data_IF_886421697445
#
_entry.id   IF_886421697445
#
_cell.length_a   1.000
_cell.length_b   1.000
_cell.length_c   1.000
_cell.angle_alpha   90.00
_cell.angle_beta   90.00
_cell.angle_gamma   90.00
#
_symmetry.space_group_name_H-M   'P 1'
#
loop_
_entity.id
_entity.type
_entity.pdbx_description
1 polymer ?
#
# COMPACT_ATOMS: atom_id res chain seq x y z
N UNK A 1 1.13 -47.04 -62.98
CA UNK A 1 1.61 -46.29 -62.59
C UNK A 1 0.41 -45.40 -63.39
N UNK A 2 -1.05 -45.29 -62.51
CA UNK A 2 -1.87 -44.52 -62.90
C UNK A 2 -1.57 -43.05 -62.80
N UNK A 3 -1.49 -42.35 -63.73
CA UNK A 3 -0.65 -40.53 -63.42
C UNK A 3 -2.43 -40.57 -62.78
N UNK A 4 -2.59 -39.76 -61.47
CA UNK A 4 -3.84 -38.93 -61.05
C UNK A 4 -3.93 -37.51 -62.31
N UNK A 5 -5.15 -36.88 -62.72
CA UNK A 5 -5.21 -36.14 -63.33
C UNK A 5 -5.30 -34.98 -62.64
N UNK A 6 -3.95 -33.78 -63.48
CA UNK A 6 -3.73 -32.79 -62.41
C UNK A 6 -4.62 -31.65 -61.66
N UNK A 7 -5.76 -31.80 -62.64
CA UNK A 7 -7.21 -31.74 -61.88
C UNK A 7 -7.90 -32.32 -60.34
N UNK A 8 -7.64 -33.45 -60.26
CA UNK A 8 -7.76 -34.86 -59.07
C UNK A 8 -6.79 -34.41 -57.94
N UNK A 9 -5.46 -34.01 -58.32
CA UNK A 9 -4.34 -33.71 -57.73
C UNK A 9 -4.15 -32.12 -57.27
N UNK A 10 -5.21 -31.11 -57.97
CA UNK A 10 -5.08 -29.59 -57.34
C UNK A 10 -6.82 -29.85 -56.51
N UNK A 11 -7.34 -30.84 -56.63
CA UNK A 11 -9.02 -30.70 -55.73
C UNK A 11 -8.70 -31.54 -54.38
N UNK A 12 -7.58 -32.57 -54.43
CA UNK A 12 -7.29 -32.81 -52.83
C UNK A 12 -6.24 -32.28 -52.58
N UNK A 13 -5.34 -31.20 -52.68
CA UNK A 13 -4.64 -30.32 -52.42
C UNK A 13 -5.66 -29.12 -51.53
N UNK A 14 -6.64 -28.71 -52.54
CA UNK A 14 -7.76 -27.90 -51.79
C UNK A 14 -8.04 -28.60 -50.43
N UNK A 15 -9.12 -29.60 -50.67
CA UNK A 15 -9.51 -30.29 -49.40
C UNK A 15 -8.27 -30.18 -48.41
N UNK A 16 -7.47 -30.74 -48.77
CA UNK A 16 -6.32 -30.83 -47.74
C UNK A 16 -5.78 -29.59 -47.20
N UNK A 17 -5.69 -28.26 -47.85
CA UNK A 17 -5.28 -27.00 -47.26
C UNK A 17 -6.47 -26.57 -46.68
N UNK A 18 -7.47 -26.88 -47.07
CA UNK A 18 -8.85 -26.46 -46.05
C UNK A 18 -9.11 -26.83 -44.72
N UNK A 19 -8.60 -28.66 -44.36
CA UNK A 19 -9.19 -29.65 -43.42
C UNK A 19 -7.47 -28.82 -42.61
N UNK A 20 -6.42 -28.43 -42.91
CA UNK A 20 -5.32 -28.23 -42.28
C UNK A 20 -5.74 -26.54 -41.99
N UNK A 21 -6.18 -25.72 -42.55
CA UNK A 21 -6.70 -24.40 -42.03
C UNK A 21 -7.74 -24.60 -40.98
N UNK A 22 -8.90 -25.70 -41.20
CA UNK A 22 -9.72 -26.01 -40.15
C UNK A 22 -9.07 -26.34 -38.76
N UNK A 23 -8.33 -27.40 -38.76
CA UNK A 23 -7.37 -27.62 -37.75
C UNK A 23 -6.89 -26.57 -37.39
N UNK A 24 -6.29 -25.90 -37.33
CA UNK A 24 -4.96 -24.60 -36.60
C UNK A 24 -6.18 -23.56 -36.39
N UNK A 25 -7.41 -23.15 -37.13
CA UNK A 25 -8.75 -22.22 -36.56
C UNK A 25 -8.93 -22.93 -35.29
N UNK A 26 -9.29 -24.64 -34.90
CA UNK A 26 -9.55 -25.52 -34.07
C UNK A 26 -9.00 -25.04 -32.93
N UNK A 27 -7.59 -25.29 -33.43
CA UNK A 27 -6.15 -24.87 -31.97
C UNK A 27 -5.96 -24.25 -32.05
N UNK A 28 -6.29 -22.70 -32.54
CA UNK A 28 -6.27 -21.72 -31.68
C UNK A 28 -7.55 -21.15 -30.60
N UNK A 29 -8.73 -21.88 -31.17
CA UNK A 29 -10.10 -21.75 -29.98
C UNK A 29 -9.72 -22.54 -29.13
N UNK A 30 -9.08 -23.42 -29.58
CA UNK A 30 -8.57 -24.33 -27.97
C UNK A 30 -7.92 -24.06 -27.09
N UNK A 31 -6.74 -23.22 -27.49
CA UNK A 31 -5.63 -22.44 -26.94
C UNK A 31 -6.43 -21.32 -26.44
N UNK A 32 -7.36 -20.92 -26.77
CA UNK A 32 -8.21 -19.52 -26.11
C UNK A 32 -9.01 -19.74 -25.31
N UNK A 33 -9.64 -21.17 -25.02
CA UNK A 33 -10.41 -21.58 -23.97
C UNK A 33 -9.76 -22.19 -22.98
N UNK A 34 -8.63 -22.93 -23.06
CA UNK A 34 -7.75 -23.25 -21.79
C UNK A 34 -7.05 -22.15 -21.87
N UNK A 35 -6.41 -20.88 -22.22
CA UNK A 35 -6.10 -19.81 -21.28
C UNK A 35 -7.27 -18.56 -21.28
N UNK A 36 -8.34 -18.86 -21.29
CA UNK A 36 -9.01 -17.73 -20.98
C UNK A 36 -8.74 -16.73 -21.47
N UNK A 37 -7.86 -16.54 -22.77
CA UNK A 37 -7.28 -15.34 -23.52
C UNK A 37 -7.49 -15.10 -24.92
N UNK A 38 -8.19 -13.58 -25.00
CA UNK A 38 -8.86 -13.81 -26.74
C UNK A 38 -7.36 -13.58 -27.64
N UNK A 39 -5.81 -13.18 -27.20
CA UNK A 39 -4.63 -13.23 -27.92
C UNK A 39 -3.83 -14.03 -26.90
N UNK A 40 -2.92 -14.76 -27.61
CA UNK A 40 -1.89 -15.46 -26.57
C UNK A 40 0.05 -14.78 -26.50
N UNK A 41 -0.32 -14.35 -28.12
CA UNK A 41 1.19 -13.66 -28.35
C UNK A 41 0.88 -11.68 -29.08
N UNK A 42 1.89 -11.36 -28.64
CA UNK A 42 1.65 -9.71 -29.55
C UNK A 42 1.32 -9.93 -31.06
N UNK A 43 1.90 -11.19 -31.46
CA UNK A 43 1.24 -11.11 -33.35
C UNK A 43 -0.29 -11.26 -33.35
N UNK A 44 -0.78 -11.58 -32.33
CA UNK A 44 -2.02 -12.08 -33.22
C UNK A 44 -3.20 -10.86 -32.74
N UNK A 45 -2.62 -9.77 -31.48
CA UNK A 45 -3.21 -8.55 -31.85
C UNK A 45 -2.46 -7.40 -31.37
N UNK A 46 -1.58 -7.20 -32.68
CA UNK A 46 -0.27 -5.84 -31.82
C UNK A 46 -0.99 -4.64 -30.82
N UNK A 47 -2.24 -4.18 -31.15
CA UNK A 47 -3.10 -3.20 -30.42
C UNK A 47 -3.41 -3.35 -29.49
N UNK A 48 -4.25 -5.06 -29.40
CA UNK A 48 -4.10 -5.25 -27.83
C UNK A 48 -3.28 -5.80 -26.50
N UNK A 49 -2.41 -5.98 -27.63
CA UNK A 49 -1.02 -6.36 -26.51
C UNK A 49 -0.79 -5.03 -26.36
N UNK A 50 -0.65 -3.94 -27.17
CA UNK A 50 -0.02 -2.99 -26.24
C UNK A 50 -1.01 -2.20 -25.40
N UNK A 51 -1.76 -2.41 -25.00
CA UNK A 51 -3.14 -1.90 -24.43
C UNK A 51 -3.09 -2.50 -23.32
N UNK A 52 -3.06 -3.75 -23.37
CA UNK A 52 -2.18 -4.78 -21.78
C UNK A 52 -1.84 -4.41 -21.20
N UNK A 53 -0.65 -4.03 -21.66
CA UNK A 53 0.85 -4.24 -21.31
C UNK A 53 0.82 -2.58 -20.70
N UNK A 54 -0.12 -1.46 -21.25
CA UNK A 54 -0.07 0.04 -20.66
C UNK A 54 -0.79 -0.53 -19.24
N UNK A 55 -2.29 -0.80 -19.57
CA UNK A 55 -2.82 -1.12 -18.42
C UNK A 55 -1.96 -1.55 -17.26
N UNK A 56 -1.43 -2.96 -17.53
CA UNK A 56 -0.66 -3.82 -16.57
C UNK A 56 0.46 -2.89 -15.21
N UNK A 57 0.92 -1.89 -16.47
CA UNK A 57 2.17 -0.57 -16.33
C UNK A 57 1.47 -0.06 -15.05
N UNK A 58 -0.48 0.47 -15.52
CA UNK A 58 -0.65 1.48 -14.77
C UNK A 58 -1.36 0.23 -13.17
N UNK A 59 -1.54 -0.65 -13.72
CA UNK A 59 -1.95 -1.30 -12.27
C UNK A 59 -0.90 -1.32 -11.53
N UNK A 60 0.33 -1.95 -12.16
CA UNK A 60 1.45 -2.06 -10.75
C UNK A 60 2.14 -0.83 -10.36
N UNK A 61 1.42 -0.01 -10.92
CA UNK A 61 1.96 1.92 -10.23
C UNK A 61 0.32 2.09 -9.08
N UNK A 62 0.01 1.68 -9.53
CA UNK A 62 -2.02 2.15 -8.58
C UNK A 62 -1.48 0.95 -7.61
N UNK A 63 -0.98 -0.18 -7.63
CA UNK A 63 -0.76 -1.49 -6.89
C UNK A 63 0.31 -0.88 -5.92
N UNK A 64 1.41 -0.57 -6.11
CA UNK A 64 2.70 0.48 -5.41
C UNK A 64 2.12 1.58 -4.88
N UNK A 65 1.73 2.42 -5.20
CA UNK A 65 0.75 3.31 -4.38
C UNK A 65 0.08 3.18 -3.17
N UNK A 66 -0.95 1.98 -3.16
CA UNK A 66 -1.42 1.55 -2.25
C UNK A 66 -0.79 0.52 -1.23
N UNK A 67 0.44 -0.06 -1.79
CA UNK A 67 1.61 -0.52 -0.62
C UNK A 67 1.98 0.79 -0.31
N UNK A 68 2.46 1.88 -0.76
CA UNK A 68 2.95 3.01 -0.12
C UNK A 68 2.17 3.62 0.74
N UNK A 69 0.88 4.06 0.84
CA UNK A 69 -0.22 4.52 1.27
C UNK A 69 -0.29 3.57 2.86
N UNK A 70 -0.56 1.90 2.96
CA UNK A 70 -0.32 1.08 4.04
C UNK A 70 0.88 1.06 4.94
N UNK A 71 2.13 0.99 4.13
CA UNK A 71 3.29 1.68 4.90
C UNK A 71 3.07 3.17 6.20
N UNK A 72 2.73 3.99 5.27
CA UNK A 72 2.04 5.29 5.61
C UNK A 72 1.07 4.92 6.62
N UNK A 73 -0.18 4.54 6.75
CA UNK A 73 -0.43 4.38 7.91
C UNK A 73 -0.51 3.58 9.11
N UNK A 74 0.26 2.44 8.55
CA UNK A 74 1.43 1.71 10.13
C UNK A 74 2.27 2.78 10.60
N UNK A 75 2.74 3.49 10.12
CA UNK A 75 3.76 4.69 10.39
C UNK A 75 3.13 5.64 11.31
N UNK A 76 1.97 6.33 10.48
CA UNK A 76 0.97 7.38 11.19
C UNK A 76 0.45 6.84 12.52
N UNK A 77 -0.20 5.88 12.35
CA UNK A 77 -0.52 4.69 13.33
C UNK A 77 0.08 4.36 14.87
N UNK A 78 1.41 4.33 14.31
CA UNK A 78 2.21 3.92 15.71
C UNK A 78 2.83 5.54 15.93
N UNK A 79 3.27 6.55 15.58
CA UNK A 79 3.18 7.76 15.94
C UNK A 79 1.50 8.37 16.91
N UNK A 80 0.19 8.18 15.92
CA UNK A 80 -0.26 8.65 17.29
C UNK A 80 -0.33 8.10 18.24
N UNK A 81 -0.62 6.39 17.84
CA UNK A 81 -0.69 6.29 19.57
C UNK A 81 0.37 6.79 20.42
N UNK A 82 1.38 6.28 20.00
CA UNK A 82 2.62 7.03 20.99
C UNK A 82 2.63 8.38 21.41
N UNK A 83 1.74 9.14 20.58
CA UNK A 83 1.28 10.54 21.12
C UNK A 83 0.23 10.72 21.99
N UNK A 84 -0.75 9.72 22.25
CA UNK A 84 -1.88 9.27 23.18
C UNK A 84 -1.25 9.21 24.23
N UNK A 85 -0.05 7.80 24.55
CA UNK A 85 0.21 7.50 25.68
C UNK A 85 0.87 8.69 26.23
N UNK A 86 1.79 9.44 25.39
CA UNK A 86 2.59 10.55 26.02
C UNK A 86 1.90 11.53 26.73
N UNK A 87 0.57 11.66 25.83
CA UNK A 87 -0.65 13.08 26.91
C UNK A 87 -1.13 12.41 27.78
N UNK A 88 -1.13 11.02 28.07
CA UNK A 88 -1.56 10.79 29.94
C UNK A 88 -0.24 10.91 30.19
N UNK A 89 0.65 10.42 30.17
CA UNK A 89 2.15 10.99 31.18
C UNK A 89 1.95 12.36 31.46
N UNK A 90 2.40 12.87 30.49
CA UNK A 90 1.90 14.48 30.56
C UNK A 90 0.41 14.87 31.78
N UNK A 91 -0.45 14.39 31.36
CA UNK A 91 -1.41 14.34 32.43
C UNK A 91 -1.90 14.32 33.77
N UNK A 92 -0.88 13.07 34.21
CA UNK A 92 -0.27 12.68 35.08
C UNK A 92 0.65 13.74 35.47
N UNK A 93 1.53 13.88 35.12
CA UNK A 93 2.49 14.88 35.39
C UNK A 93 1.89 15.80 36.04
N UNK A 94 1.14 16.59 35.39
CA UNK A 94 -0.32 18.02 35.56
C UNK A 94 -0.48 17.79 37.26
N UNK A 95 -1.17 16.83 37.27
CA UNK A 95 -2.04 16.03 38.47
C UNK A 95 -1.07 16.16 39.91
N UNK A 96 -0.10 15.66 39.66
CA UNK A 96 1.30 15.12 40.31
C UNK A 96 1.85 16.37 41.14
N UNK A 97 2.16 17.30 39.81
CA UNK A 97 2.21 18.79 40.04
C UNK A 97 1.68 19.75 40.85
N UNK A 98 0.04 19.58 40.50
CA UNK A 98 -1.10 20.37 41.28
C UNK A 98 -1.01 19.76 42.97
N UNK A 99 -0.85 18.58 42.94
CA UNK A 99 -0.58 17.97 44.33
C UNK A 99 0.49 18.60 45.13
N UNK A 100 1.50 18.69 44.74
CA UNK A 100 2.80 19.34 44.97
C UNK A 100 2.70 20.72 45.65
N UNK A 101 1.37 21.58 44.52
CA UNK A 101 1.18 22.69 45.06
C UNK A 101 0.26 22.90 46.04
N UNK A 102 -0.39 21.88 46.80
CA UNK A 102 -1.47 21.58 47.41
C UNK A 102 -0.81 22.00 48.93
N UNK A 103 -1.97 22.97 50.21
CA UNK A 103 -1.42 23.43 50.81
C UNK A 103 -1.80 22.16 52.30
N UNK A 104 -2.26 21.02 51.64
CA UNK A 104 -2.54 20.07 52.35
C UNK A 104 -0.96 18.83 52.51
N UNK A 105 -1.43 17.41 52.97
CA UNK A 105 -0.29 16.72 53.27
C UNK A 105 0.79 16.40 52.22
N UNK A 106 0.03 16.58 50.57
CA UNK A 106 0.84 16.45 49.76
C UNK A 106 2.33 17.98 49.08
N UNK A 107 1.95 19.00 49.84
CA UNK A 107 2.59 19.92 50.24
C UNK A 107 4.14 19.72 51.14
N UNK A 108 3.64 18.84 51.70
CA UNK A 108 5.40 18.52 52.61
C UNK A 108 6.47 18.11 51.89
N UNK A 109 7.30 18.77 52.71
CA UNK A 109 9.00 18.16 51.94
C UNK A 109 8.97 16.68 51.42
N UNK A 110 8.38 15.99 52.35
CA UNK A 110 8.91 14.42 52.30
C UNK A 110 7.96 13.67 51.27
N UNK A 111 6.66 14.48 50.77
CA UNK A 111 5.32 14.33 49.82
C UNK A 111 5.99 14.77 48.64
N UNK A 112 6.62 16.12 48.35
CA UNK A 112 6.90 16.89 47.24
C UNK A 112 8.13 15.92 46.57
N UNK A 113 9.34 15.15 47.75
CA UNK A 113 10.30 14.52 46.66
C UNK A 113 9.71 13.11 46.61
N UNK A 114 8.61 12.31 46.76
CA UNK A 114 7.69 10.85 46.92
C UNK A 114 7.55 11.69 45.27
N UNK A 115 6.86 12.49 44.98
CA UNK A 115 6.20 13.27 44.09
C UNK A 115 6.95 13.15 42.77
N UNK A 116 8.65 14.22 43.06
CA UNK A 116 9.23 14.37 42.35
C UNK A 116 9.85 12.79 41.50
N UNK A 117 9.77 12.05 42.52
CA UNK A 117 10.67 10.79 41.90
C UNK A 117 9.85 10.00 41.06
N UNK A 118 8.22 10.18 41.53
CA UNK A 118 6.87 10.05 40.30
C UNK A 118 7.09 10.52 38.72
N UNK A 119 7.49 12.03 39.05
CA UNK A 119 7.70 12.74 37.98
C UNK A 119 9.13 12.18 37.03
N UNK A 120 9.92 11.92 37.85
CA UNK A 120 11.08 11.64 36.83
C UNK A 120 11.06 9.71 36.31
N UNK A 121 10.31 9.16 36.74
CA UNK A 121 9.82 8.13 36.34
C UNK A 121 8.79 7.98 35.24
N UNK A 122 7.59 8.94 35.53
CA UNK A 122 6.81 9.09 33.88
C UNK A 122 8.09 9.81 32.82
N UNK A 123 8.85 11.06 32.86
CA UNK A 123 9.70 11.28 32.29
C UNK A 123 10.59 10.82 31.55
N UNK A 124 11.18 9.32 32.14
CA UNK A 124 11.56 8.14 31.43
C UNK A 124 10.93 7.93 30.39
N UNK A 125 9.61 7.15 31.08
CA UNK A 125 8.70 6.56 30.38
C UNK A 125 8.12 7.31 29.30
N UNK A 126 8.39 8.85 29.05
CA UNK A 126 7.91 9.66 27.98
C UNK A 126 9.16 9.54 27.03
N UNK A 127 10.27 9.53 27.48
CA UNK A 127 11.73 9.36 26.41
C UNK A 127 11.18 8.10 25.95
N UNK A 128 11.29 6.80 26.58
CA UNK A 128 11.44 5.95 26.05
C UNK A 128 10.50 5.62 24.70
N UNK A 129 8.60 5.56 25.26
CA UNK A 129 7.84 6.44 23.90
C UNK A 129 8.44 7.43 22.95
N UNK A 130 9.25 8.41 23.48
CA UNK A 130 9.60 9.16 22.13
C UNK A 130 10.66 8.41 21.28
N UNK A 131 11.55 7.78 21.58
CA UNK A 131 12.24 6.19 20.90
C UNK A 131 11.50 5.61 20.37
N UNK A 132 10.42 5.41 20.22
CA UNK A 132 9.12 4.31 19.62
C UNK A 132 9.45 4.00 17.99
N UNK A 133 10.15 2.84 17.55
CA UNK A 133 10.13 2.84 16.19
C UNK A 133 9.10 2.26 15.49
N UNK A 134 8.99 2.63 14.12
CA UNK A 134 8.38 1.61 13.06
C UNK A 134 9.35 0.98 12.33
N UNK A 135 9.19 -0.24 11.70
CA UNK A 135 10.30 -1.32 11.80
C UNK A 135 11.61 -0.63 12.71
N UNK A 136 13.24 -0.61 11.96
CA UNK A 136 14.15 0.26 12.20
C UNK A 136 14.84 1.43 12.55
N UNK A 137 13.11 1.91 12.13
CA UNK A 137 13.67 3.84 12.09
C UNK A 137 13.00 4.29 13.71
N UNK A 138 13.38 5.05 14.07
CA UNK A 138 12.66 6.11 14.92
C UNK A 138 11.45 6.88 14.21
N UNK A 139 10.13 6.85 14.83
CA UNK A 139 9.39 7.95 14.02
C UNK A 139 9.55 8.77 14.68
N UNK A 140 10.17 9.46 15.59
CA UNK A 140 10.49 10.49 15.76
C UNK A 140 11.77 11.88 15.64
N UNK A 141 12.50 10.95 14.97
CA UNK A 141 13.63 10.92 14.95
C UNK A 141 14.38 11.68 13.12
N UNK A 142 13.20 11.85 12.49
CA UNK A 142 12.83 12.42 11.19
C UNK A 142 13.77 11.46 10.39
N UNK A 143 14.83 11.65 9.58
CA UNK A 143 15.73 10.93 8.33
C UNK A 143 16.89 10.37 8.97
N UNK A 144 17.29 10.82 10.31
CA UNK A 144 18.37 10.25 11.04
C UNK A 144 18.85 8.90 10.69
N UNK A 145 20.29 8.82 11.00
CA UNK A 145 20.84 7.17 10.87
C UNK A 145 21.05 6.89 11.92
N UNK A 146 20.65 7.55 12.95
CA UNK A 146 20.65 7.52 14.41
C UNK A 146 19.32 6.40 14.65
N UNK A 147 19.53 5.12 15.45
CA UNK A 147 18.68 4.59 15.88
C UNK A 147 17.68 4.70 17.26
N UNK A 148 17.49 5.83 17.48
CA UNK A 148 17.06 6.72 18.55
C UNK A 148 16.84 8.12 17.93
N UNK A 149 15.59 8.67 18.65
CA UNK A 149 15.78 10.15 18.54
C UNK A 149 15.87 11.65 19.51
N UNK A 150 15.87 10.30 20.06
CA UNK A 150 16.35 11.42 21.82
C UNK A 150 17.48 10.46 22.67
N UNK A 151 18.49 10.65 23.33
CA UNK A 151 19.48 10.65 24.53
C UNK A 151 19.07 10.42 25.46
N UNK A 152 19.89 9.59 26.16
CA UNK A 152 19.10 9.54 27.90
C UNK A 152 19.10 10.75 28.17
N UNK A 153 19.80 11.78 28.43
CA UNK A 153 20.01 13.02 28.67
C UNK A 153 18.32 14.06 28.31
N UNK A 154 18.02 13.58 27.29
CA UNK A 154 16.46 14.36 26.41
C UNK A 154 16.94 14.99 25.14
N UNK A 155 18.62 15.05 25.09
CA UNK A 155 18.71 15.50 23.74
C UNK A 155 18.44 15.21 22.31
N UNK A 156 17.77 15.97 21.51
CA UNK A 156 17.24 15.37 20.67
C UNK A 156 18.38 15.01 19.34
N UNK A 157 18.46 13.78 19.19
CA UNK A 157 19.61 13.13 18.33
C UNK A 157 19.09 13.06 16.41
N UNK A 158 17.69 12.93 16.46
CA UNK A 158 17.03 13.07 15.21
C UNK A 158 17.79 14.61 14.20
N UNK A 159 17.15 14.64 12.74
CA UNK A 159 17.18 15.39 12.07
C UNK A 159 16.02 16.19 11.64
N UNK A 160 16.02 17.32 11.14
CA UNK A 160 14.81 18.18 10.28
C UNK A 160 14.25 17.50 8.93
N UNK A 161 14.73 16.29 8.93
CA UNK A 161 14.08 15.52 7.72
C UNK A 161 12.68 15.07 7.68
N UNK A 162 12.08 15.33 6.49
CA UNK A 162 10.78 14.95 6.55
C UNK A 162 11.12 13.50 5.81
N UNK A 163 10.02 12.41 6.25
CA UNK A 163 9.88 11.36 5.66
C UNK A 163 8.69 11.31 5.27
N UNK A 164 8.83 10.76 3.96
CA UNK A 164 7.24 11.02 2.71
C UNK A 164 7.43 9.91 2.22
N UNK A 165 5.97 9.45 1.55
CA UNK A 165 5.60 8.53 0.73
C UNK A 165 4.71 8.93 -0.06
N UNK A 166 5.57 8.32 -1.29
CA UNK A 166 4.34 8.45 -2.70
C UNK A 166 3.70 7.53 -2.67
N UNK A 167 2.26 8.08 -2.58
CA UNK A 167 0.64 7.39 -2.73
C UNK A 167 -0.19 7.96 -4.04
N UNK A 168 0.78 8.68 -4.89
CA UNK A 168 -0.12 8.83 -5.92
C UNK A 168 0.37 9.27 -6.93
N UNK A 169 0.23 9.40 -8.00
CA UNK A 169 0.57 10.60 -9.37
C UNK A 169 1.21 11.59 -8.95
N UNK A 170 2.28 11.56 -8.70
CA UNK A 170 2.78 13.22 -7.85
C UNK A 170 2.45 13.78 -6.78
N UNK A 171 1.86 12.76 -5.90
CA UNK A 171 1.33 12.92 -4.63
C UNK A 171 2.01 12.19 -3.04
N UNK A 172 2.74 13.00 -2.67
CA UNK A 172 3.52 12.56 -1.51
C UNK A 172 2.91 13.27 -0.03
N UNK A 173 3.04 12.09 0.75
CA UNK A 173 2.64 12.20 2.16
C UNK A 173 3.52 12.11 3.48
N UNK A 174 3.49 13.20 3.81
CA UNK A 174 4.89 13.11 4.93
C UNK A 174 4.06 12.66 6.41
N UNK A 175 5.12 11.31 6.50
CA UNK A 175 4.79 10.28 7.36
C UNK A 175 5.81 10.41 9.01
N UNK A 176 6.93 11.13 8.55
CA UNK A 176 7.20 11.33 9.80
C UNK A 176 7.50 12.96 10.52
N UNK A 177 7.29 12.66 11.44
CA UNK A 177 7.00 14.18 12.45
C UNK A 177 8.21 14.09 13.27
N UNK A 178 9.16 15.33 13.20
CA UNK A 178 10.29 15.91 13.78
C UNK A 178 10.07 15.66 15.53
N UNK A 179 10.92 14.88 15.91
CA UNK A 179 10.80 15.02 17.74
C UNK A 179 10.15 16.81 18.32
N UNK A 180 11.24 17.56 17.36
CA UNK A 180 11.43 19.13 17.70
C UNK A 180 9.61 19.88 17.71
N UNK A 181 9.16 19.28 16.52
CA UNK A 181 7.40 19.53 15.89
C UNK A 181 6.87 19.40 17.40
N UNK A 182 6.87 17.75 17.21
CA UNK A 182 6.19 16.80 18.30
C UNK A 182 6.36 17.24 19.89
N UNK A 183 7.56 17.38 20.56
CA UNK A 183 7.83 17.75 21.68
C UNK A 183 8.29 19.04 22.01
N UNK A 184 8.65 19.83 21.06
CA UNK A 184 8.98 21.13 21.58
C UNK A 184 10.73 21.39 21.50
N UNK A 185 11.06 22.54 21.39
CA UNK A 185 12.75 22.66 21.73
C UNK A 185 12.83 23.70 23.12
N UNK A 186 14.09 23.14 23.32
CA UNK A 186 14.65 24.41 24.72
C UNK A 186 13.74 24.18 25.73
N UNK A 187 13.34 25.73 26.72
CA UNK A 187 12.34 25.55 27.65
C UNK A 187 11.34 24.99 27.48
N UNK A 188 10.67 25.23 26.09
CA UNK A 188 9.13 24.42 26.21
C UNK A 188 9.19 23.01 25.75
N UNK A 189 10.61 22.48 25.57
CA UNK A 189 10.34 21.14 25.37
C UNK A 189 9.64 20.26 26.40
N UNK A 190 9.17 19.35 26.34
CA UNK A 190 8.72 18.29 26.88
C UNK A 190 9.19 17.85 28.61
N UNK A 191 10.24 17.36 27.83
CA UNK A 191 10.94 16.48 28.48
C UNK A 191 11.90 17.22 29.69
N UNK A 192 12.58 19.08 29.28
CA UNK A 192 13.02 19.95 29.97
C UNK A 192 11.70 20.17 30.86
N UNK A 193 10.96 20.67 30.72
CA UNK A 193 9.78 20.78 31.66
C UNK A 193 8.97 19.90 32.85
N UNK A 194 9.32 18.57 32.52
CA UNK A 194 9.53 17.64 32.94
C UNK A 194 10.19 17.80 33.88
N UNK A 195 11.33 17.68 33.64
CA UNK A 195 12.77 18.05 34.59
C UNK A 195 12.55 19.26 35.22
N UNK A 196 12.19 20.17 35.09
CA UNK A 196 12.21 21.26 35.85
C UNK A 196 11.15 21.00 37.16
N UNK A 197 9.69 20.39 36.79
CA UNK A 197 8.55 20.15 37.79
C UNK A 197 9.46 19.36 38.62
N UNK A 198 9.89 18.22 38.14
CA UNK A 198 10.86 17.40 38.97
C UNK A 198 11.92 18.15 40.22
N UNK A 199 12.52 19.05 39.34
CA UNK A 199 13.65 20.32 40.51
C UNK A 199 13.10 20.71 41.45
N UNK A 200 11.87 21.76 40.69
CA UNK A 200 11.18 22.48 41.61
C UNK A 200 10.43 22.10 42.77
N UNK A 201 9.49 20.68 42.21
CA UNK A 201 9.19 20.02 43.61
C UNK A 201 10.23 20.18 45.06
N UNK A 202 11.04 19.54 44.29
CA UNK A 202 12.24 19.29 45.65
C UNK A 202 12.95 21.22 46.22
N UNK A 203 13.17 22.03 45.56
CA UNK A 203 13.89 22.91 45.40
C UNK A 203 12.98 24.50 45.59
N UNK A 204 12.22 24.45 44.89
CA UNK A 204 11.70 25.83 44.76
C UNK A 204 9.97 25.62 44.54
N UNK A 205 9.19 25.07 45.34
CA UNK A 205 7.69 25.18 44.28
C UNK A 205 7.08 26.22 44.71
N UNK A 206 7.52 27.41 44.53
CA UNK A 206 6.53 28.57 44.07
C UNK A 206 6.76 28.79 42.35
N UNK A 207 7.66 28.10 41.93
CA UNK A 207 7.64 28.02 40.45
C UNK A 207 7.15 27.07 40.12
N UNK A 208 6.39 26.45 40.44
CA UNK A 208 5.59 24.94 40.07
C UNK A 208 4.27 25.67 38.82
N UNK A 209 3.75 26.65 39.15
CA UNK A 209 3.01 27.57 38.81
C UNK A 209 3.68 27.82 37.03
N UNK A 210 4.82 28.62 36.74
CA UNK A 210 5.52 28.58 35.53
C UNK A 210 5.52 27.42 34.85
N UNK A 211 5.90 26.40 35.44
CA UNK A 211 6.27 24.92 35.00
C UNK A 211 4.63 24.73 34.44
N UNK A 212 4.14 24.70 35.11
CA UNK A 212 2.61 24.25 34.60
C UNK A 212 2.30 25.13 33.42
N UNK A 213 2.63 26.47 33.11
CA UNK A 213 1.80 27.10 31.99
C UNK A 213 3.03 26.39 30.57
N UNK A 214 4.28 25.68 31.16
CA UNK A 214 4.91 25.59 30.27
C UNK A 214 4.62 24.27 29.77
N UNK A 215 4.07 23.32 30.55
CA UNK A 215 3.52 21.97 30.38
C UNK A 215 2.12 22.33 29.72
N UNK A 216 1.51 23.24 29.74
CA UNK A 216 0.52 23.35 29.04
C UNK A 216 0.58 23.69 27.85
N UNK A 217 1.29 24.51 27.43
CA UNK A 217 1.94 25.03 26.35
C UNK A 217 2.89 23.90 25.26
N UNK A 218 3.32 22.68 26.54
CA UNK A 218 3.68 21.81 25.33
C UNK A 218 2.37 20.44 25.02
N UNK A 219 1.59 20.45 25.96
CA UNK A 219 0.33 19.74 25.61
C UNK A 219 -0.45 20.34 24.52
N UNK A 220 -0.09 21.55 24.45
CA UNK A 220 -1.03 22.31 23.18
C UNK A 220 -0.41 22.03 21.88
N UNK A 221 0.76 21.88 21.71
CA UNK A 221 1.90 21.04 20.78
C UNK A 221 1.92 20.07 20.39
N UNK A 222 1.34 19.23 21.59
CA UNK A 222 1.12 17.78 21.26
C UNK A 222 -0.34 17.87 20.42
N UNK A 223 -1.20 18.33 21.08
CA UNK A 223 -2.82 18.02 20.61
C UNK A 223 -2.63 18.62 18.86
N UNK A 224 -1.58 19.48 18.68
CA UNK A 224 -1.67 20.31 17.63
C UNK A 224 -0.85 19.08 16.32
N UNK A 225 0.26 18.60 16.81
CA UNK A 225 0.95 17.61 15.89
C UNK A 225 -0.34 16.19 16.02
N UNK A 226 -0.87 15.90 16.76
CA UNK A 226 -1.78 14.87 16.98
C UNK A 226 -2.93 15.13 16.19
N UNK A 227 -3.68 16.00 15.57
CA UNK A 227 -4.89 16.67 14.50
C UNK A 227 -3.66 16.83 13.28
N UNK A 228 -2.99 16.66 12.88
CA UNK A 228 -2.11 17.44 12.01
C UNK A 228 -1.92 15.61 11.62
N UNK A 229 -1.08 14.63 12.11
CA UNK A 229 -1.42 13.06 12.11
C UNK A 229 -2.37 12.75 11.56
N UNK A 230 -4.03 12.76 12.47
CA UNK A 230 -5.18 12.66 11.79
C UNK A 230 -5.41 12.81 10.37
N UNK A 231 -5.21 14.23 10.32
CA UNK A 231 -5.47 14.55 8.90
C UNK A 231 -4.99 13.82 7.79
N UNK A 232 -3.38 13.82 8.14
CA UNK A 232 -3.02 12.70 7.46
C UNK A 232 -3.00 11.30 6.68
N UNK A 233 -2.93 10.76 7.87
CA UNK A 233 -3.94 9.60 7.87
C UNK A 233 -5.40 9.31 7.75
N UNK A 234 -6.20 10.21 7.49
CA UNK A 234 -7.27 10.62 6.27
C UNK A 234 -6.85 10.68 5.37
N UNK A 235 -5.67 11.48 4.78
CA UNK A 235 -5.66 11.43 3.67
C UNK A 235 -4.81 9.87 3.48
N UNK A 236 -4.02 9.42 3.86
CA UNK A 236 -3.33 8.18 3.56
C UNK A 236 -4.73 6.83 2.98
N UNK A 237 -5.54 7.17 3.79
CA UNK A 237 -6.68 6.30 3.86
C UNK A 237 -7.49 6.45 2.49
N UNK A 238 -7.71 7.73 2.40
CA UNK A 238 -8.22 8.14 0.95
C UNK A 238 -7.63 7.43 -0.39
N UNK A 239 -6.25 7.85 -0.66
CA UNK A 239 -5.34 7.56 -1.08
C UNK A 239 -5.10 5.43 -1.68
N UNK A 240 -5.40 5.18 -0.52
CA UNK A 240 -5.60 3.92 -0.65
C UNK A 240 -6.70 3.47 -1.28
N UNK A 241 -7.83 3.96 -0.66
CA UNK A 241 -8.99 3.48 -1.13
C UNK A 241 -9.03 3.95 -3.27
N UNK A 242 -8.74 5.35 -3.45
CA UNK A 242 -8.27 5.18 -4.75
C UNK A 242 -7.40 4.11 -5.56
N UNK A 243 -6.43 3.89 -4.73
CA UNK A 243 -5.53 3.15 -5.76
C UNK A 243 -5.77 1.72 -5.45
N UNK A 244 -7.04 1.06 -4.64
CA UNK A 244 -7.85 0.10 -4.53
C UNK A 244 -8.76 0.04 -6.03
N UNK A 245 -9.82 1.26 -6.26
CA UNK A 245 -10.32 1.54 -7.26
C UNK A 245 -9.95 1.12 -8.16
N UNK A 246 -8.96 2.04 -8.72
CA UNK A 246 -8.41 1.99 -9.87
C UNK A 246 -7.48 0.82 -10.16
N UNK A 247 -7.21 -0.11 -9.60
CA UNK A 247 -6.51 -1.20 -9.42
C UNK A 247 -7.70 -2.04 -9.96
N UNK A 248 -8.92 -1.87 -9.66
CA UNK A 248 -10.12 -3.05 -10.28
C UNK A 248 -10.66 -2.50 -11.48
N UNK A 249 -10.60 -1.09 -11.50
CA UNK A 249 -11.10 -0.47 -12.63
C UNK A 249 -10.28 -0.30 -14.23
N UNK A 250 -8.78 -1.05 -13.74
CA UNK A 250 -7.88 -1.19 -15.02
C UNK A 250 -8.04 -2.96 -14.82
N UNK A 251 -8.59 -3.79 -13.84
CA UNK A 251 -8.51 -4.94 -13.81
C UNK A 251 -9.83 -5.64 -15.00
N UNK A 252 -10.92 -5.09 -14.59
CA UNK A 252 -11.76 -4.69 -15.83
C UNK A 252 -11.73 -4.26 -16.91
N UNK A 253 -10.45 -3.09 -17.06
CA UNK A 253 -10.05 -3.00 -18.27
C UNK A 253 -10.10 -3.68 -19.26
N UNK A 254 -8.56 -4.77 -18.30
CA UNK A 254 -7.58 -5.45 -19.22
C UNK A 254 -8.10 -6.63 -19.38
N UNK A 255 -9.37 -7.33 -18.62
CA UNK A 255 -10.39 -8.33 -19.11
C UNK A 255 -11.20 -8.19 -20.25
N UNK A 256 -11.63 -6.98 -20.70
CA UNK A 256 -11.91 -6.12 -21.67
C UNK A 256 -11.68 -6.70 -23.03
N UNK A 257 -9.94 -6.31 -23.03
CA UNK A 257 -9.21 -6.62 -23.74
C UNK A 257 -8.47 -8.03 -24.33
N UNK A 258 -8.45 -8.35 -22.94
CA UNK A 258 -7.69 -9.76 -23.02
C UNK A 258 -8.49 -11.10 -22.76
N UNK A 259 -9.16 -11.07 -22.32
CA UNK A 259 -10.31 -12.08 -21.73
C UNK A 259 -11.06 -12.41 -22.85
N UNK A 260 -11.52 -13.83 -23.49
CA UNK A 260 -12.47 -14.09 -24.39
C UNK A 260 -14.20 -14.25 -23.69
N UNK A 261 -14.82 -14.15 -24.36
CA UNK A 261 -16.16 -13.93 -24.15
C UNK A 261 -16.54 -16.08 -24.41
N UNK A 262 -16.23 -16.40 -23.28
CA UNK A 262 -16.23 -17.74 -23.10
C UNK A 262 -17.63 -18.53 -23.60
N UNK A 263 -18.65 -17.96 -23.34
CA UNK A 263 -20.06 -18.49 -24.31
C UNK A 263 -19.92 -18.65 -25.86
N UNK A 264 -19.21 -17.30 -26.41
CA UNK A 264 -19.56 -17.34 -27.48
C UNK A 264 -17.81 -17.77 -28.50
N UNK A 265 -16.92 -18.04 -28.02
CA UNK A 265 -15.85 -18.95 -28.40
C UNK A 265 -15.94 -20.22 -28.05
N UNK A 266 -17.11 -20.74 -27.23
CA UNK A 266 -17.51 -22.24 -27.45
C UNK A 266 -18.17 -22.54 -28.11
N UNK A 267 -19.06 -21.62 -28.60
CA UNK A 267 -20.03 -21.90 -29.49
C UNK A 267 -19.56 -21.86 -30.78
N UNK A 268 -18.56 -20.93 -31.23
CA UNK A 268 -17.57 -20.83 -32.54
C UNK A 268 -16.24 -21.79 -32.49
N UNK A 269 -15.99 -22.56 -31.42
CA UNK A 269 -15.26 -24.28 -31.50
C UNK A 269 -16.58 -25.06 -32.13
N UNK A 270 -17.84 -25.05 -31.70
CA UNK A 270 -18.37 -25.94 -31.84
C UNK A 270 -19.10 -26.08 -33.15
N UNK A 271 -19.04 -24.98 -33.84
CA UNK A 271 -19.73 -24.42 -34.94
C UNK A 271 -18.44 -25.26 -36.09
N UNK A 272 -17.00 -24.63 -35.12
CA UNK A 272 -15.89 -25.04 -36.09
C UNK A 272 -15.23 -27.02 -36.27
N UNK A 273 -16.02 -27.32 -35.13
CA UNK A 273 -15.73 -28.57 -35.13
C UNK A 273 -16.63 -29.23 -35.96
N UNK A 274 -17.99 -29.09 -36.06
CA UNK A 274 -19.27 -29.71 -36.84
C UNK A 274 -18.74 -29.09 -38.40
N UNK A 275 -18.35 -27.70 -38.54
CA UNK A 275 -17.43 -27.77 -39.94
C UNK A 275 -16.49 -28.57 -40.11
N UNK A 276 -15.35 -28.32 -39.69
CA UNK A 276 -14.58 -29.63 -40.17
C UNK A 276 -14.78 -31.48 -40.08
N UNK A 277 -15.93 -32.00 -39.47
CA UNK A 277 -16.54 -33.06 -39.70
C UNK A 277 -17.28 -33.07 -40.91
N UNK A 278 -18.40 -31.91 -41.12
CA UNK A 278 -18.84 -31.92 -42.76
C UNK A 278 -17.66 -31.94 -43.76
N UNK A 279 -16.29 -31.23 -43.87
CA UNK A 279 -15.34 -30.70 -44.60
C UNK A 279 -14.92 -32.12 -44.53
N UNK A 280 -14.86 -32.99 -43.61
CA UNK A 280 -14.03 -34.69 -43.93
C UNK A 280 -14.98 -35.23 -44.81
N UNK A 281 -16.19 -35.48 -44.39
CA UNK A 281 -17.35 -36.04 -45.20
C UNK A 281 -17.31 -35.74 -46.55
N UNK A 282 -17.11 -34.61 -46.85
CA UNK A 282 -17.46 -33.72 -48.07
C UNK A 282 -15.88 -34.43 -49.23
N UNK A 283 -14.61 -34.24 -47.99
CA UNK A 283 -13.55 -35.00 -48.84
C UNK A 283 -13.73 -35.90 -49.18
N UNK A 284 -14.21 -37.20 -48.25
CA UNK A 284 -13.82 -38.11 -48.60
C UNK A 284 -15.12 -38.71 -49.86
N UNK A 285 -15.99 -37.87 -50.06
CA UNK A 285 -17.13 -38.41 -51.48
C UNK A 285 -16.08 -37.41 -52.57
N UNK A 286 -15.25 -37.10 -52.12
CA UNK A 286 -14.73 -36.20 -53.96
C UNK A 286 -13.38 -36.51 -53.71
N UNK A 287 -12.58 -37.42 -53.03
CA UNK A 287 -11.69 -38.18 -53.60
C UNK A 287 -12.20 -39.64 -53.62
N UNK A 288 -13.18 -40.60 -53.26
CA UNK A 288 -13.64 -41.48 -53.61
C UNK A 288 -13.33 -41.37 -55.44
N UNK A 289 -12.21 -42.26 -55.84
CA UNK A 289 -12.89 -42.48 -57.51
C UNK A 289 -13.93 -43.37 -57.71
N UNK A 290 -14.68 -42.85 -58.84
CA UNK A 290 -15.88 -43.38 -59.22
C UNK A 290 -15.29 -43.62 -60.46
N UNK A 291 -14.79 -44.77 -59.71
CA UNK A 291 -14.56 -46.25 -60.79
C UNK A 291 -15.40 -46.99 -61.01
N UNK A 292 -16.20 -46.78 -60.55
CA UNK A 292 -17.39 -48.12 -60.66
C UNK A 292 -18.44 -47.03 -61.56
N UNK A 293 -18.19 -45.61 -61.64
CA UNK A 293 -19.43 -44.97 -63.26
C UNK A 293 -18.60 -45.23 -64.48
N UNK A 294 -16.61 -45.29 -64.10
CA UNK A 294 -15.84 -44.89 -65.28
C UNK A 294 -16.03 -46.73 -66.34
N UNK A 295 -16.65 -47.89 -65.63
CA UNK A 295 -16.95 -49.33 -66.18
C UNK A 295 -18.10 -49.70 -66.43
N UNK A 296 -18.77 -48.76 -66.78
CA UNK A 296 -20.11 -49.35 -68.01
C UNK A 296 -19.82 -49.38 -69.09
#
# INVERSE_FOLDING_TARGET
MTAFRVTERSIATNVLVGLQGNLDRMGSLQEQLSSGKQFAKPSDSPAGATAAMQYRGEMARAQQHGRNASDGLGWLGTVDTTLSNVMDQVQRTRQLALEGMSNGAGGSQGAREAIAAEVDQIRQTSMGLANTKYGDRPVFGGTTASSAAYDAAGNYLGDTGAVQRTVGDNVKVQVGVPGTDAFGTGSTQLFTVMADISNDLRTNPSALSGDLDRLDTATTTLKFVQSTVGARYNQLTQMQQLASDRTDALTAQLSNVEDIDLPKTITEMQLQQTAYQAALSAGAKVVQPSLVDFLR
#
